data_IF_117375208145
#
_entry.id   IF_117375208145
#
_cell.length_a   1.000
_cell.length_b   1.000
_cell.length_c   1.000
_cell.angle_alpha   90.00
_cell.angle_beta   90.00
_cell.angle_gamma   90.00
#
_symmetry.space_group_name_H-M   'P 1'
#
loop_
_entity.id
_entity.type
_entity.pdbx_description
1 polymer ?
#
# COMPACT_ATOMS: atom_id res chain seq x y z
N UNK A 1 11.53 -3.42 27.19
CA UNK A 1 10.40 -3.48 25.89
C UNK A 1 9.06 -3.71 25.71
N UNK A 2 8.50 -2.82 25.52
CA UNK A 2 7.12 -2.82 25.52
C UNK A 2 6.47 -2.44 24.35
N UNK A 3 6.57 -3.77 23.35
CA UNK A 3 5.91 -4.02 22.12
C UNK A 3 4.37 -3.28 21.79
N UNK A 4 4.48 -1.69 21.51
CA UNK A 4 2.88 -1.76 21.49
C UNK A 4 2.30 -1.81 20.03
N UNK A 5 1.57 -3.06 20.33
CA UNK A 5 0.95 -3.80 19.28
C UNK A 5 0.01 -2.79 19.32
N UNK A 6 0.32 -2.12 18.52
CA UNK A 6 -0.76 -1.15 17.46
C UNK A 6 -1.94 -1.63 16.99
N UNK A 7 -3.03 -2.02 17.48
CA UNK A 7 -4.24 -2.80 17.20
C UNK A 7 -4.71 -1.75 16.50
N UNK A 8 -4.47 -1.38 15.44
CA UNK A 8 -5.00 -0.59 14.10
C UNK A 8 -5.23 -2.04 13.60
N UNK A 9 -6.36 -2.10 13.39
CA UNK A 9 -7.07 -2.92 12.22
C UNK A 9 -6.73 -2.21 10.97
N UNK A 10 -5.73 -2.35 10.25
CA UNK A 10 -4.96 -1.87 9.30
C UNK A 10 -5.74 -1.54 7.75
N UNK A 11 -6.23 -0.31 7.61
CA UNK A 11 -7.74 -0.08 6.96
C UNK A 11 -6.55 -1.00 5.75
N UNK A 12 -7.10 -2.12 4.98
CA UNK A 12 -6.87 -2.66 4.11
C UNK A 12 -6.35 -1.52 2.64
N UNK A 13 -7.17 -0.34 2.76
CA UNK A 13 -7.21 0.06 2.03
C UNK A 13 -7.02 2.03 2.27
N UNK A 14 -5.34 2.30 2.36
CA UNK A 14 -4.40 3.59 2.01
C UNK A 14 -4.23 4.11 1.03
N UNK A 15 -4.39 5.71 1.39
CA UNK A 15 -3.85 6.40 -0.03
C UNK A 15 -2.34 6.39 -0.09
N UNK A 16 -2.41 6.72 -1.05
CA UNK A 16 -0.79 6.21 -2.02
C UNK A 16 0.32 7.39 -1.25
N UNK A 17 -0.11 8.40 -0.35
CA UNK A 17 0.78 9.38 0.51
C UNK A 17 1.22 8.62 1.43
N UNK A 18 0.15 7.96 2.40
CA UNK A 18 0.47 7.63 3.20
C UNK A 18 1.27 6.22 3.27
N UNK A 19 0.84 5.22 2.00
CA UNK A 19 1.64 4.37 1.17
C UNK A 19 3.03 4.65 0.97
N UNK A 20 3.18 5.84 0.95
CA UNK A 20 4.85 5.75 0.31
C UNK A 20 5.87 6.45 1.62
N UNK A 21 5.00 6.66 2.50
CA UNK A 21 5.49 7.51 4.08
C UNK A 21 5.39 5.96 4.86
N UNK A 22 4.61 4.55 4.39
CA UNK A 22 4.71 3.79 5.38
C UNK A 22 5.69 2.81 5.12
N UNK A 23 6.03 2.70 3.53
CA UNK A 23 6.57 1.67 3.01
C UNK A 23 8.23 2.04 2.61
N UNK A 24 8.39 3.22 2.70
CA UNK A 24 9.55 3.84 2.14
C UNK A 24 9.70 4.16 0.82
N UNK A 25 8.21 3.65 -0.06
CA UNK A 25 8.42 3.87 -1.61
C UNK A 25 8.15 4.99 -2.03
N UNK A 26 9.35 5.62 -2.68
CA UNK A 26 9.15 6.90 -3.37
C UNK A 26 8.28 6.87 -4.09
N UNK A 27 7.28 8.55 -4.27
CA UNK A 27 5.95 8.79 -5.07
C UNK A 27 6.18 8.43 -6.08
N UNK A 28 7.01 8.63 -6.82
CA UNK A 28 7.54 8.46 -8.26
C UNK A 28 7.37 7.35 -8.49
N UNK A 29 7.93 6.70 -7.80
CA UNK A 29 7.87 4.64 -8.19
C UNK A 29 6.72 4.40 -8.21
N UNK A 30 6.04 4.60 -7.05
CA UNK A 30 4.46 3.99 -6.43
C UNK A 30 3.67 4.52 -7.32
N UNK A 31 3.65 5.76 -8.37
CA UNK A 31 3.06 6.27 -9.51
C UNK A 31 3.08 5.04 -10.93
N UNK A 32 4.11 5.09 -10.78
CA UNK A 32 4.69 3.91 -12.04
C UNK A 32 4.21 2.38 -12.10
N UNK A 33 4.20 2.09 -10.50
CA UNK A 33 3.83 0.42 -9.91
C UNK A 33 2.39 0.77 -10.28
N UNK A 34 1.36 1.46 -9.56
CA UNK A 34 0.31 1.38 -9.71
C UNK A 34 -0.34 1.89 -11.07
N UNK A 35 0.26 2.37 -12.15
CA UNK A 35 -0.20 2.65 -13.30
C UNK A 35 -0.30 1.35 -14.52
N UNK A 36 1.11 0.97 -14.42
CA UNK A 36 1.26 -0.34 -15.33
C UNK A 36 1.16 -1.99 -13.90
N UNK A 37 -0.09 -1.25 -13.71
CA UNK A 37 -0.55 -2.94 -12.63
C UNK A 37 0.58 -3.50 -11.77
N UNK A 38 1.34 -3.01 -11.50
CA UNK A 38 1.90 -3.82 -10.37
C UNK A 38 2.16 -3.40 -8.59
N UNK A 39 1.09 -2.45 -8.66
CA UNK A 39 0.46 -1.89 -7.43
C UNK A 39 -0.80 -2.34 -7.20
N UNK A 40 -1.42 -3.24 -6.59
CA UNK A 40 -2.61 -3.89 -6.23
C UNK A 40 -3.89 -2.02 -5.97
N UNK A 41 -4.40 -1.26 -6.26
CA UNK A 41 -5.08 -0.51 -6.05
C UNK A 41 -6.86 -0.90 -5.74
N UNK A 42 -7.41 0.22 -5.06
CA UNK A 42 -8.39 -0.08 -4.89
C UNK A 42 -9.40 0.40 -6.29
N UNK A 43 -9.91 -0.27 -7.46
CA UNK A 43 -10.67 -0.34 -8.22
C UNK A 43 -10.77 1.49 -8.63
N UNK A 44 -10.55 2.16 -9.32
CA UNK A 44 -10.88 3.45 -9.41
C UNK A 44 -12.66 3.21 -10.14
N UNK A 45 -13.60 4.29 -10.03
CA UNK A 45 -14.92 4.34 -11.17
C UNK A 45 -14.74 5.44 -11.65
N UNK A 46 -14.15 6.69 -10.88
CA UNK A 46 -14.40 8.44 -12.16
C UNK A 46 -12.66 7.99 -12.27
N UNK A 47 -12.07 8.80 -13.47
CA UNK A 47 -10.66 9.14 -13.74
C UNK A 47 -10.56 10.69 -12.88
N UNK A 48 -9.80 10.37 -12.20
CA UNK A 48 -8.98 11.74 -11.24
C UNK A 48 -9.44 11.03 -9.39
N UNK A 49 -9.82 9.97 -9.34
CA UNK A 49 -10.17 9.70 -7.79
C UNK A 49 -9.02 9.63 -7.14
N UNK A 50 -9.01 9.82 -6.04
CA UNK A 50 -7.61 9.12 -5.44
C UNK A 50 -7.69 7.63 -5.23
N UNK A 51 -5.91 7.80 -5.53
CA UNK A 51 -5.77 6.49 -4.99
C UNK A 51 -5.47 5.23 -3.77
N UNK A 52 -6.14 4.47 -3.93
CA UNK A 52 -5.75 3.92 -2.30
C UNK A 52 -5.32 2.19 -3.03
N UNK A 53 -4.16 2.26 -2.26
CA UNK A 53 -3.28 0.82 -2.09
C UNK A 53 -3.89 0.10 -1.07
N UNK A 54 -3.64 -1.67 -1.77
CA UNK A 54 -4.19 -2.19 -0.68
C UNK A 54 -2.86 -2.71 -0.12
N UNK A 55 -2.96 -2.41 1.04
CA UNK A 55 -1.80 -2.52 2.01
C UNK A 55 -1.39 -3.99 2.22
N UNK A 56 -2.80 -5.00 2.71
CA UNK A 56 -2.75 -6.68 3.16
C UNK A 56 -1.87 -7.00 1.90
N UNK A 57 -2.40 -6.42 0.74
CA UNK A 57 -1.89 -7.20 -0.14
C UNK A 57 0.07 -6.87 -0.40
N UNK A 58 0.26 -5.96 -0.13
CA UNK A 58 1.51 -5.55 -0.20
C UNK A 58 2.51 -6.17 0.63
N UNK A 59 1.85 -5.88 1.98
CA UNK A 59 2.88 -6.68 2.98
C UNK A 59 2.71 -7.66 2.90
N UNK A 60 1.50 -8.95 2.36
CA UNK A 60 1.64 -10.11 2.09
C UNK A 60 2.89 -10.46 1.25
N UNK A 61 2.84 -9.54 -0.34
CA UNK A 61 4.21 -9.47 -1.49
C UNK A 61 5.41 -9.28 0.06
N UNK A 62 5.48 -8.97 0.68
CA UNK A 62 7.03 -8.89 1.23
C UNK A 62 7.47 -9.14 2.64
N UNK A 63 6.55 -10.39 3.29
CA UNK A 63 6.75 -11.43 4.31
C UNK A 63 7.66 -12.54 3.59
N UNK A 64 8.54 -12.98 4.84
CA UNK A 64 9.14 -13.91 4.67
C UNK A 64 8.99 -15.22 3.29
N UNK A 65 9.57 -14.93 2.28
CA UNK A 65 9.30 -15.61 1.15
C UNK A 65 9.74 -17.04 1.75
N UNK A 66 8.79 -17.76 2.29
CA UNK A 66 9.31 -19.36 2.59
C UNK A 66 9.66 -20.24 1.15
N UNK A 67 10.91 -19.92 0.69
CA UNK A 67 11.59 -20.81 -0.24
C UNK A 67 11.39 -22.42 -0.05
#
# INVERSE_FOLDING_TARGET
MTSTVSTHSENRWVDLNTFCERSGVPLRRARYWYQNGRLKIKPKVTPGERVYVDWLAWTADQGPRVS
#
